data_IF_141203591993
#
_entry.id   IF_141203591993
#
_cell.length_a   1.000
_cell.length_b   1.000
_cell.length_c   1.000
_cell.angle_alpha   90.00
_cell.angle_beta   90.00
_cell.angle_gamma   90.00
#
_symmetry.space_group_name_H-M   'P 1'
#
loop_
_entity.id
_entity.type
_entity.pdbx_description
1 polymer ?
#
# COMPACT_ATOMS: atom_id res chain seq x y z
N UNK A 1 7.22 3.25 11.91
CA UNK A 1 7.84 2.36 11.17
C UNK A 1 7.39 1.04 11.75
N UNK A 2 6.94 0.23 10.94
CA UNK A 2 6.28 -1.47 11.15
C UNK A 2 7.38 -2.10 10.98
N UNK A 3 7.12 -3.06 12.28
CA UNK A 3 8.13 -3.97 12.46
C UNK A 3 7.41 -5.67 11.27
N UNK A 4 8.28 -6.55 10.90
CA UNK A 4 7.71 -7.86 10.29
C UNK A 4 6.67 -8.28 10.62
N UNK A 5 6.58 -8.20 12.25
CA UNK A 5 4.97 -8.48 12.85
C UNK A 5 3.76 -8.42 12.19
N UNK A 6 4.30 -6.90 12.52
CA UNK A 6 3.21 -5.82 12.46
C UNK A 6 2.77 -6.04 10.64
N UNK A 7 3.82 -5.86 10.02
CA UNK A 7 3.20 -6.54 8.40
C UNK A 7 2.38 -7.71 8.39
N UNK A 8 2.87 -8.62 8.97
CA UNK A 8 2.32 -9.48 8.60
C UNK A 8 0.65 -9.51 8.85
N UNK A 9 0.45 -9.08 10.08
CA UNK A 9 -1.31 -8.71 10.59
C UNK A 9 -1.33 -7.96 9.48
N UNK A 10 -0.81 -6.87 9.61
CA UNK A 10 -1.79 -5.90 8.44
C UNK A 10 -1.81 -6.21 7.05
N UNK A 11 -1.42 -6.89 6.34
CA UNK A 11 -1.20 -7.61 4.97
C UNK A 11 -1.75 -8.89 4.88
N UNK A 12 -2.05 -9.71 6.08
CA UNK A 12 -2.34 -10.89 5.89
C UNK A 12 -1.17 -11.93 5.44
N UNK A 13 0.05 -11.47 4.72
CA UNK A 13 0.65 -12.02 4.13
C UNK A 13 1.29 -13.12 5.75
N UNK A 14 1.89 -14.56 5.00
CA UNK A 14 2.48 -15.34 6.09
C UNK A 14 3.87 -14.80 6.17
N UNK A 15 4.60 -15.23 7.60
CA UNK A 15 6.06 -14.78 7.34
C UNK A 15 7.00 -15.49 6.23
N UNK A 16 6.73 -16.48 6.45
CA UNK A 16 7.40 -17.06 4.47
C UNK A 16 6.89 -16.05 3.49
N UNK A 17 5.43 -15.75 3.39
CA UNK A 17 5.52 -14.98 2.04
C UNK A 17 6.44 -13.95 1.58
N UNK A 18 6.04 -12.88 3.10
CA UNK A 18 6.69 -11.84 3.51
C UNK A 18 8.17 -11.75 3.06
N UNK A 19 8.86 -12.90 3.98
CA UNK A 19 10.04 -13.53 3.65
C UNK A 19 10.54 -13.16 2.25
N UNK A 20 9.65 -14.59 1.39
CA UNK A 20 10.17 -14.18 0.02
C UNK A 20 9.69 -13.15 -1.00
N UNK A 21 9.01 -12.10 -0.26
CA UNK A 21 9.16 -10.87 -0.64
C UNK A 21 9.14 -10.23 -1.00
N UNK A 22 10.37 -10.07 -0.17
CA UNK A 22 11.05 -8.60 0.69
C UNK A 22 12.80 -8.90 1.10
N UNK A 23 12.74 -10.51 1.36
CA UNK A 23 14.17 -10.88 1.45
C UNK A 23 14.98 -10.87 -0.36
N UNK A 24 16.47 -10.21 0.72
CA UNK A 24 17.44 -9.99 -0.90
C UNK A 24 17.64 -10.68 -1.50
N UNK A 25 18.43 -12.55 -0.66
CA UNK A 25 18.66 -13.40 -1.24
C UNK A 25 17.38 -14.53 -1.35
N UNK A 26 15.95 -13.72 -1.89
CA UNK A 26 14.89 -14.86 -2.61
C UNK A 26 14.88 -13.73 -3.79
N UNK A 27 13.77 -13.85 -3.73
CA UNK A 27 12.79 -12.83 -4.67
C UNK A 27 13.13 -11.43 -5.24
N UNK A 28 13.31 -10.92 -3.83
CA UNK A 28 13.96 -8.61 -3.58
C UNK A 28 12.83 -8.18 -4.79
N UNK A 29 11.55 -9.18 -4.43
CA UNK A 29 10.02 -7.96 -5.25
C UNK A 29 10.11 -6.61 -4.65
N UNK A 30 9.93 -6.31 -3.50
CA UNK A 30 9.93 -4.94 -2.78
C UNK A 30 10.77 -5.34 -1.60
N UNK A 31 12.42 -4.63 -1.54
CA UNK A 31 12.79 -4.72 -0.27
C UNK A 31 12.68 -3.93 1.04
N UNK A 32 12.41 -4.23 2.32
CA UNK A 32 12.08 -3.34 3.23
C UNK A 32 12.92 -2.04 2.96
N UNK A 33 12.48 -0.97 4.09
CA UNK A 33 13.01 0.19 3.91
C UNK A 33 13.82 0.40 4.62
N UNK A 34 14.19 -0.02 5.84
CA UNK A 34 15.55 -0.63 6.81
C UNK A 34 15.75 -2.22 6.67
N UNK A 35 16.86 -2.61 6.54
CA UNK A 35 17.43 -3.97 6.12
C UNK A 35 17.28 -4.47 7.59
N UNK A 36 17.36 -5.61 7.92
CA UNK A 36 17.90 -6.37 9.30
C UNK A 36 19.28 -6.40 9.43
N UNK A 37 19.76 -5.77 10.56
CA UNK A 37 21.27 -5.10 10.75
C UNK A 37 22.07 -6.74 11.67
N UNK A 38 21.36 -7.69 11.64
CA UNK A 38 21.90 -8.85 12.47
C UNK A 38 21.01 -9.67 13.45
N UNK A 39 21.82 -10.19 13.66
CA UNK A 39 20.90 -10.99 15.25
C UNK A 39 19.86 -10.29 16.24
N UNK A 40 18.85 -10.46 15.88
CA UNK A 40 18.13 -9.38 16.86
C UNK A 40 17.48 -8.07 16.42
N UNK A 41 17.78 -7.72 15.03
CA UNK A 41 17.72 -6.30 14.66
C UNK A 41 16.75 -7.24 13.25
N UNK A 42 14.90 -6.45 13.90
CA UNK A 42 14.28 -6.24 12.57
C UNK A 42 14.23 -5.64 11.47
N UNK A 43 13.87 -6.11 10.48
CA UNK A 43 13.62 -5.23 8.85
C UNK A 43 12.19 -4.34 9.51
N UNK A 44 12.39 -3.21 8.95
CA UNK A 44 11.48 -1.54 8.84
C UNK A 44 10.60 -1.37 7.75
N UNK A 45 9.31 -1.33 8.24
CA UNK A 45 8.80 -1.08 7.01
C UNK A 45 8.00 0.22 6.89
N UNK A 46 8.10 1.38 5.99
CA UNK A 46 7.28 2.37 5.82
C UNK A 46 5.60 2.45 5.71
N UNK A 47 5.10 3.11 5.62
CA UNK A 47 3.75 2.56 5.70
C UNK A 47 3.41 2.46 4.00
N UNK A 48 4.11 3.04 3.35
CA UNK A 48 4.18 3.22 1.78
C UNK A 48 4.56 1.99 1.03
N UNK A 49 5.40 1.40 1.89
CA UNK A 49 6.18 -0.52 1.39
C UNK A 49 5.09 -1.11 1.89
N UNK A 50 4.10 -1.06 2.94
CA UNK A 50 3.36 -1.88 3.25
C UNK A 50 1.60 -1.68 2.67
N UNK A 51 1.71 -0.83 2.21
CA UNK A 51 0.78 -0.41 0.99
C UNK A 51 1.22 -0.88 -0.30
N UNK A 52 2.18 -0.64 -0.91
CA UNK A 52 2.64 -1.60 -2.02
C UNK A 52 2.52 -3.36 -1.40
N UNK A 53 3.08 -3.70 -0.45
CA UNK A 53 2.87 -4.88 -0.40
C UNK A 53 1.26 -5.69 -0.24
N UNK A 54 0.32 -4.56 0.35
CA UNK A 54 -1.33 -5.15 -0.06
C UNK A 54 -1.63 -5.27 -1.18
N UNK A 55 -1.00 -4.31 -1.96
CA UNK A 55 -1.65 -4.02 -3.11
C UNK A 55 -1.03 -4.89 -4.05
N UNK A 56 0.38 -5.51 -3.93
CA UNK A 56 0.52 -6.63 -4.48
C UNK A 56 0.22 -8.07 -4.34
N UNK A 57 -0.53 -8.36 -3.07
CA UNK A 57 -0.98 -9.10 -2.30
C UNK A 57 -2.39 -9.50 -3.18
N UNK A 58 -3.20 -8.25 -3.30
CA UNK A 58 -5.06 -8.05 -3.72
C UNK A 58 -4.46 -8.67 -5.20
N UNK A 59 -3.55 -7.94 -5.91
CA UNK A 59 -2.83 -8.28 -7.27
C UNK A 59 -3.07 -10.08 -7.76
N UNK A 60 -1.99 -10.74 -6.67
CA UNK A 60 -1.69 -11.64 -6.93
C UNK A 60 -2.85 -12.96 -6.10
N UNK A 61 -3.64 -12.37 -5.32
CA UNK A 61 -4.70 -13.17 -4.98
C UNK A 61 -6.11 -13.15 -5.92
N UNK A 62 -6.38 -11.71 -6.38
CA UNK A 62 -7.71 -12.04 -7.03
C UNK A 62 -7.11 -12.11 -8.74
N UNK A 63 -5.93 -11.67 -9.32
CA UNK A 63 -5.57 -11.99 -10.82
C UNK A 63 -4.52 -12.57 -11.35
N UNK A 64 -4.45 -13.97 -10.14
CA UNK A 64 -2.83 -14.96 -9.91
C UNK A 64 -1.75 -14.21 -11.24
N UNK A 65 -1.24 -13.14 -10.85
CA UNK A 65 -0.17 -12.24 -11.24
C UNK A 65 1.47 -13.24 -10.86
N UNK A 66 2.06 -13.46 -11.80
CA UNK A 66 3.33 -13.85 -11.61
C UNK A 66 4.01 -13.14 -10.89
N UNK A 67 4.32 -13.26 -9.38
CA UNK A 67 5.45 -11.72 -9.03
C UNK A 67 6.33 -11.11 -9.37
N UNK A 68 7.39 -12.20 -9.88
CA UNK A 68 8.62 -11.51 -10.18
C UNK A 68 8.64 -10.90 -11.24
N UNK A 69 7.48 -11.12 -12.40
CA UNK A 69 7.55 -10.13 -13.61
C UNK A 69 7.11 -8.33 -13.06
N UNK A 70 6.17 -8.61 -11.71
CA UNK A 70 5.81 -7.46 -11.69
C UNK A 70 7.23 -6.15 -10.44
N UNK A 71 8.03 -7.18 -10.37
CA UNK A 71 9.20 -6.17 -9.42
C UNK A 71 9.55 -4.86 -9.53
N UNK A 72 9.47 -4.35 -11.51
CA UNK A 72 9.68 -3.28 -11.47
C UNK A 72 8.62 -2.14 -10.92
N UNK A 73 7.41 -2.24 -11.37
CA UNK A 73 6.25 -1.56 -11.34
C UNK A 73 6.36 -1.11 -10.31
N UNK A 74 6.22 -2.50 -8.80
CA UNK A 74 5.84 -2.32 -7.86
C UNK A 74 6.52 -1.65 -7.25
N UNK A 75 8.02 -1.69 -7.63
CA UNK A 75 8.94 -0.53 -6.50
C UNK A 75 8.87 0.63 -7.08
N UNK A 76 8.77 0.97 -8.69
CA UNK A 76 8.45 2.11 -9.45
C UNK A 76 6.95 2.87 -8.71
N UNK A 77 5.54 2.21 -8.28
CA UNK A 77 4.62 3.08 -7.37
C UNK A 77 5.12 2.98 -5.71
N UNK A 78 6.06 2.30 -5.61
CA UNK A 78 6.94 2.64 -3.92
C UNK A 78 7.16 4.11 -4.61
N UNK A 79 8.17 4.41 -5.12
CA UNK A 79 9.00 5.68 -5.23
C UNK A 79 7.75 6.57 -5.87
N UNK A 80 6.94 6.65 -6.57
CA UNK A 80 5.67 7.60 -6.52
C UNK A 80 4.65 7.75 -5.32
N UNK A 81 5.12 7.18 -4.24
CA UNK A 81 4.23 7.49 -2.92
C UNK A 81 5.24 8.06 -1.89
N UNK A 82 6.50 8.19 -2.29
CA UNK A 82 7.57 8.87 -2.10
C UNK A 82 7.14 10.27 -1.69
N UNK A 83 7.06 11.36 -0.77
CA UNK A 83 6.56 12.44 -0.65
C UNK A 83 4.87 13.05 -1.14
N UNK A 84 4.30 12.23 -1.17
CA UNK A 84 2.67 11.88 -0.96
C UNK A 84 2.51 11.62 0.34
N UNK A 85 1.43 12.50 1.08
CA UNK A 85 1.51 12.43 2.16
C UNK A 85 -0.15 11.55 2.29
N UNK A 86 -0.31 11.09 3.61
CA UNK A 86 -1.22 9.39 3.53
C UNK A 86 -2.46 10.02 3.03
N UNK A 87 -3.06 10.35 4.37
CA UNK A 87 -4.91 11.33 3.48
C UNK A 87 -4.74 11.79 2.02
N UNK A 88 -3.58 11.86 1.54
CA UNK A 88 -4.04 12.40 -0.04
C UNK A 88 -4.24 11.49 -0.90
N UNK A 89 -4.41 10.06 -0.34
CA UNK A 89 -4.64 8.79 -0.78
C UNK A 89 -5.84 8.06 -0.93
N UNK A 90 -7.31 9.15 -0.37
CA UNK A 90 -8.12 7.89 0.06
C UNK A 90 -9.20 7.76 -1.04
N UNK A 91 -9.23 9.05 -2.22
CA UNK A 91 -10.14 9.06 -3.14
C UNK A 91 -8.88 8.28 -4.73
N UNK A 92 -7.55 7.94 -4.03
CA UNK A 92 -6.91 7.15 -5.44
C UNK A 92 -7.28 5.81 -5.67
N UNK A 93 -6.55 5.85 -7.13
CA UNK A 93 -7.01 4.43 -7.41
C UNK A 93 -5.43 4.24 -7.91
N UNK A 94 -5.17 2.91 -7.74
CA UNK A 94 -3.34 2.56 -8.34
C UNK A 94 -4.08 1.79 -9.80
N UNK A 95 -3.35 2.01 -11.06
CA UNK A 95 -3.83 1.03 -12.04
C UNK A 95 -1.79 0.41 -12.63
N UNK A 96 -2.52 -0.96 -13.08
CA UNK A 96 -1.36 -1.57 -13.90
C UNK A 96 -1.79 -2.11 -15.19
N UNK A 97 -1.58 -1.25 -16.05
CA UNK A 97 -1.48 -1.69 -17.50
C UNK A 97 -1.02 -2.90 -18.14
N UNK A 98 0.66 -2.65 -18.20
CA UNK A 98 0.70 -4.52 -18.25
C UNK A 98 2.39 -4.09 -17.28
N UNK A 99 2.54 -5.41 -17.12
CA UNK A 99 3.86 -6.05 -16.29
C UNK A 99 5.49 -5.40 -16.30
N UNK A 100 5.27 -4.19 -17.47
CA UNK A 100 6.18 -3.70 -17.82
C UNK A 100 5.97 -2.25 -17.81
N UNK A 101 4.77 -1.42 -17.84
CA UNK A 101 4.70 -0.45 -17.44
C UNK A 101 4.13 0.05 -16.64
N UNK A 102 5.09 1.31 -15.91
CA UNK A 102 4.47 1.99 -14.49
C UNK A 102 3.20 2.27 -14.10
N UNK A 103 2.95 1.58 -12.76
CA UNK A 103 1.48 2.22 -12.69
C UNK A 103 1.58 3.95 -12.24
N UNK A 104 -0.13 4.26 -12.48
CA UNK A 104 -0.54 4.80 -12.80
C UNK A 104 -1.09 5.47 -11.12
N UNK A 105 -1.13 6.49 -10.82
CA UNK A 105 -2.28 6.90 -9.39
C UNK A 105 -3.11 7.73 -10.40
N UNK A 106 -4.04 7.86 -9.79
CA UNK A 106 -5.48 8.99 -10.40
C UNK A 106 -6.52 8.93 -9.09
N UNK A 107 -7.29 9.88 -8.93
CA UNK A 107 -7.98 10.35 -8.02
C UNK A 107 -9.44 9.72 -8.23
N UNK A 108 -10.48 9.66 -7.90
CA UNK A 108 -11.64 9.24 -8.65
C UNK A 108 -12.22 10.28 -9.76
N UNK A 109 -12.12 11.54 -9.19
CA UNK A 109 -12.71 12.46 -10.47
C UNK A 109 -11.65 12.48 -11.96
N UNK A 110 -11.14 11.52 -12.06
CA UNK A 110 -10.21 11.82 -13.22
C UNK A 110 -10.62 10.65 -13.97
N UNK A 111 -10.52 11.27 -15.65
CA UNK A 111 -10.96 10.45 -16.30
C UNK A 111 -9.79 9.62 -16.54
N UNK A 112 -9.60 8.10 -16.08
CA UNK A 112 -8.67 6.91 -16.88
C UNK A 112 -8.73 5.77 -17.54
N UNK A 113 -8.27 5.27 -18.30
CA UNK A 113 -8.17 4.61 -19.08
C UNK A 113 -8.57 2.92 -18.85
N UNK A 114 -9.68 2.12 -18.94
CA UNK A 114 -10.24 1.60 -18.29
C UNK A 114 -9.23 0.00 -18.78
N UNK A 115 -8.28 -0.19 -19.87
CA UNK A 115 -7.25 -1.33 -19.91
C UNK A 115 -6.40 -1.26 -18.90
N UNK A 116 -6.59 -1.79 -17.98
CA UNK A 116 -5.80 -2.64 -17.11
C UNK A 116 -6.34 -2.50 -15.72
N UNK A 117 -5.09 -3.49 -14.82
CA UNK A 117 -5.75 -3.84 -13.66
C UNK A 117 -6.15 -2.74 -12.96
N UNK A 118 -7.09 -2.57 -12.10
CA UNK A 118 -7.05 -1.00 -11.10
C UNK A 118 -7.68 -1.46 -9.90
N UNK A 119 -6.64 -0.77 -9.10
CA UNK A 119 -6.65 -1.39 -7.51
C UNK A 119 -7.34 -0.05 -6.43
N UNK A 120 -8.50 0.13 -5.66
CA UNK A 120 -8.54 1.22 -5.18
C UNK A 120 -7.74 1.14 -4.14
N UNK A 121 -7.49 2.10 -3.58
CA UNK A 121 -6.36 2.73 -2.35
C UNK A 121 -6.89 2.54 -0.79
N UNK A 122 -8.77 2.72 -0.97
CA UNK A 122 -9.07 3.64 -0.02
C UNK A 122 -9.35 2.01 0.74
N UNK A 123 -9.68 0.82 0.65
CA UNK A 123 -9.98 -0.08 1.56
C UNK A 123 -8.41 -0.53 2.41
N UNK A 124 -7.42 -0.62 1.63
CA UNK A 124 -6.05 -0.70 2.10
C UNK A 124 -5.78 0.27 3.20
N UNK A 125 -6.12 1.83 2.63
CA UNK A 125 -5.95 2.54 3.54
C UNK A 125 -6.73 2.51 5.23
N UNK A 126 -7.44 2.00 5.06
CA UNK A 126 -8.79 1.51 6.12
C UNK A 126 -7.64 0.79 7.13
N UNK A 127 -7.28 -0.48 6.65
CA UNK A 127 -6.46 -1.34 7.66
C UNK A 127 -5.26 -1.13 8.13
N UNK A 128 -4.46 -0.02 7.30
CA UNK A 128 -3.43 0.68 7.55
C UNK A 128 -3.31 2.10 8.83
N UNK A 129 -4.61 2.56 8.42
CA UNK A 129 -5.27 3.71 9.63
C UNK A 129 -4.81 3.11 11.26
N UNK A 130 -6.21 2.19 10.72
CA UNK A 130 -5.77 1.24 12.40
C UNK A 130 -4.98 0.94 13.14
N UNK A 131 -3.56 0.73 12.34
CA UNK A 131 -2.52 0.41 12.62
C UNK A 131 -1.57 0.96 12.57
N UNK A 132 -1.24 2.50 11.90
CA UNK A 132 -0.38 3.10 11.84
C UNK A 132 -0.49 4.74 12.76
N UNK A 133 -1.38 5.07 13.61
CA UNK A 133 -1.78 6.42 14.21
C UNK A 133 -1.89 7.51 13.20
N UNK A 134 -2.00 7.37 11.38
CA UNK A 134 -2.42 8.26 10.73
C UNK A 134 -3.87 7.88 10.93
N UNK A 135 -4.68 9.39 10.79
CA UNK A 135 -6.08 9.29 11.02
C UNK A 135 -6.44 8.87 9.86
N UNK A 136 -8.09 8.13 9.81
CA UNK A 136 -8.51 7.77 9.13
C UNK A 136 -9.57 9.39 8.61
N UNK A 137 -10.02 9.19 7.39
CA UNK A 137 -10.22 10.79 6.92
C UNK A 137 -12.08 10.96 7.99
N UNK A 138 -11.68 11.41 9.04
CA UNK A 138 -12.35 11.87 9.61
C UNK A 138 -13.77 12.67 8.89
N UNK A 139 -14.96 12.36 9.09
CA UNK A 139 -16.25 12.99 8.71
C UNK A 139 -15.61 14.42 9.28
N UNK A 140 -15.48 15.24 8.34
CA UNK A 140 -15.49 17.12 8.69
C UNK A 140 -16.84 17.18 9.80
N UNK A 141 -16.71 17.51 10.84
CA UNK A 141 -17.96 18.12 11.31
C UNK A 141 -18.37 19.12 10.96
N UNK A 142 -18.77 19.41 9.64
CA UNK A 142 -19.51 19.85 8.83
C UNK A 142 -20.90 20.22 10.01
N UNK A 143 -21.54 20.90 9.90
CA UNK A 143 -22.05 21.39 10.87
C UNK A 143 -21.95 21.52 12.31
N UNK A 144 -21.44 22.02 13.40
CA UNK A 144 -22.47 22.25 14.47
C UNK A 144 -23.65 22.15 14.69
N UNK A 145 -24.35 21.55 15.10
CA UNK A 145 -25.78 21.93 15.16
C UNK A 145 -26.60 23.08 16.13
N UNK A 146 -26.80 23.59 15.84
CA UNK A 146 -26.89 25.24 15.84
C UNK A 146 -28.79 25.61 16.15
N UNK A 147 -29.22 24.99 17.74
CA UNK A 147 -30.48 24.50 18.52
C UNK A 147 -31.08 25.49 17.86
N UNK A 148 -31.90 25.81 17.30
CA UNK A 148 -32.67 27.21 16.75
C UNK A 148 -33.60 27.03 18.37
N UNK A 149 -33.84 28.36 19.07
CA UNK A 149 -34.48 28.35 20.27
C UNK A 149 -36.23 29.02 19.40
N UNK A 150 -36.98 28.17 20.14
CA UNK A 150 -38.53 28.20 20.46
C UNK A 150 -39.22 29.40 20.31
#
# INVERSE_FOLDING_TARGET
MLQSADVVRITGLSRSQLREWTARDRRDILPPDVLPGGTGKNALFEWRTVLVLMILKELRDKFHIELGAWRQSVRDLRNQLIGVPFHALWDCYCQFESVSSQPRMYRFSERFDRSGLTISLEHHLILLSESTKHEAPSQFSLFPAVAVPK
#
